data_IF_663490663075
#
_entry.id   IF_663490663075
#
_cell.length_a   1.000
_cell.length_b   1.000
_cell.length_c   1.000
_cell.angle_alpha   90.00
_cell.angle_beta   90.00
_cell.angle_gamma   90.00
#
_symmetry.space_group_name_H-M   'P 1'
#
loop_
_entity.id
_entity.type
_entity.pdbx_description
1 polymer ?
#
# COMPACT_ATOMS: atom_id res chain seq x y z
N UNK A 1 -5.86 15.18 -2.29
CA UNK A 1 -5.28 14.31 -1.51
C UNK A 1 -3.88 14.01 -2.89
N UNK A 2 -2.67 13.74 -2.30
CA UNK A 2 -1.60 13.70 -2.52
C UNK A 2 -1.44 12.40 -2.89
N UNK A 3 -0.94 11.55 -4.01
CA UNK A 3 -0.68 10.07 -4.15
C UNK A 3 0.78 9.90 -4.79
N UNK A 4 1.57 9.00 -3.70
CA UNK A 4 3.13 8.85 -4.25
C UNK A 4 3.42 7.21 -4.28
N UNK A 5 3.89 6.73 -5.20
CA UNK A 5 4.49 5.14 -5.48
C UNK A 5 5.86 5.27 -5.17
N UNK A 6 6.25 4.38 -4.26
CA UNK A 6 7.76 4.18 -3.89
C UNK A 6 7.93 3.47 -4.69
N UNK A 7 8.17 2.44 -5.24
CA UNK A 7 8.34 1.63 -6.24
C UNK A 7 8.70 2.33 -7.78
N UNK A 8 8.33 3.69 -7.67
CA UNK A 8 8.87 3.88 -9.59
C UNK A 8 9.93 4.29 -9.90
N UNK A 9 10.61 4.26 -9.00
CA UNK A 9 12.36 3.92 -9.58
C UNK A 9 13.21 4.85 -10.40
N UNK A 10 12.08 6.53 -11.30
CA UNK A 10 12.62 7.14 -12.24
C UNK A 10 12.93 8.07 -11.31
N UNK A 11 12.44 8.43 -10.13
CA UNK A 11 12.58 9.46 -9.94
C UNK A 11 14.01 10.06 -8.64
N UNK A 12 14.68 9.08 -8.66
CA UNK A 12 15.58 9.23 -7.77
C UNK A 12 17.32 9.14 -8.42
N UNK A 13 17.87 10.15 -8.42
CA UNK A 13 19.53 9.88 -8.73
C UNK A 13 20.21 8.89 -7.69
N UNK A 14 21.19 8.22 -8.71
CA UNK A 14 21.82 7.68 -7.86
C UNK A 14 22.76 8.50 -6.81
N UNK A 15 23.47 7.71 -5.50
CA UNK A 15 23.90 8.30 -4.54
C UNK A 15 22.92 9.21 -3.38
N UNK A 16 21.77 9.47 -3.65
CA UNK A 16 21.00 10.05 -2.61
C UNK A 16 20.50 9.02 -1.95
N UNK A 17 20.65 9.40 -0.65
CA UNK A 17 20.13 8.22 0.78
C UNK A 17 18.68 8.68 0.79
N UNK A 18 18.83 7.21 -0.12
CA UNK A 18 17.01 6.37 -0.45
C UNK A 18 15.93 6.77 0.94
N UNK A 19 16.59 6.06 1.66
CA UNK A 19 15.99 6.06 2.94
C UNK A 19 15.44 7.33 3.61
N UNK A 20 15.80 8.66 4.16
CA UNK A 20 15.75 9.50 3.85
C UNK A 20 14.39 10.09 3.53
N UNK A 21 14.25 10.15 1.53
CA UNK A 21 13.36 10.45 0.82
C UNK A 21 12.33 9.98 1.33
N UNK A 22 12.30 8.18 0.98
CA UNK A 22 11.03 7.26 1.62
C UNK A 22 10.71 7.85 2.84
N UNK A 23 11.29 8.15 4.24
CA UNK A 23 11.65 8.15 5.51
C UNK A 23 10.45 9.66 5.61
N UNK A 24 10.83 10.99 4.80
CA UNK A 24 10.16 12.20 4.79
C UNK A 24 8.73 11.85 4.20
N UNK A 25 8.56 10.82 2.67
CA UNK A 25 7.05 11.60 2.28
C UNK A 25 6.38 10.12 3.24
N UNK A 26 6.94 9.24 3.68
CA UNK A 26 5.94 8.31 4.34
C UNK A 26 5.58 8.98 5.77
N UNK A 27 6.58 10.14 6.41
CA UNK A 27 5.85 11.01 7.29
C UNK A 27 4.87 11.79 7.44
N UNK A 28 4.28 12.32 5.90
CA UNK A 28 3.48 12.97 5.68
C UNK A 28 2.13 11.88 5.33
N UNK A 29 2.40 10.82 5.14
CA UNK A 29 1.24 9.68 4.77
C UNK A 29 0.42 9.03 5.92
N UNK A 30 -1.11 9.21 5.79
CA UNK A 30 -1.90 9.06 5.76
C UNK A 30 -2.71 7.19 6.09
N UNK A 31 -2.43 6.65 4.74
CA UNK A 31 -2.54 5.68 4.41
C UNK A 31 -1.43 4.75 3.48
N UNK A 32 -1.29 3.56 3.14
CA UNK A 32 -0.33 2.81 2.85
C UNK A 32 -1.33 1.73 2.55
N UNK A 33 -0.90 1.84 0.98
CA UNK A 33 -1.21 0.57 0.37
C UNK A 33 -0.15 -0.40 0.14
N UNK A 34 0.42 -1.63 0.10
CA UNK A 34 1.02 -2.52 0.16
C UNK A 34 0.36 -3.84 -1.19
N UNK A 35 0.80 -3.14 -2.29
CA UNK A 35 0.50 -4.12 -3.25
C UNK A 35 1.73 -5.60 -3.81
N UNK A 36 1.09 -6.23 -3.22
CA UNK A 36 1.37 -7.80 -3.29
C UNK A 36 1.43 -8.68 -4.34
N UNK A 37 2.70 -9.35 -5.31
CA UNK A 37 2.40 -10.08 -5.95
C UNK A 37 3.27 -11.70 -5.93
N UNK A 38 2.63 -12.77 -6.74
CA UNK A 38 3.98 -13.37 -6.41
C UNK A 38 5.12 -13.33 -6.95
N UNK A 39 5.60 -12.33 -7.20
CA UNK A 39 7.12 -12.00 -7.76
C UNK A 39 7.47 -10.67 -6.60
N UNK A 40 6.61 -9.83 -6.06
CA UNK A 40 6.94 -9.01 -5.41
C UNK A 40 6.63 -9.23 -4.06
N UNK A 41 6.18 -10.26 -3.16
CA UNK A 41 6.30 -10.76 -2.02
C UNK A 41 8.29 -11.50 -1.69
N UNK A 42 8.55 -11.73 -2.72
CA UNK A 42 10.02 -12.38 -2.35
C UNK A 42 10.92 -11.01 -2.17
N UNK A 43 10.98 -9.54 -2.31
CA UNK A 43 11.40 -8.30 -1.92
C UNK A 43 11.15 -8.27 -0.40
N UNK A 44 12.31 -8.60 0.53
CA UNK A 44 12.77 -7.87 1.49
C UNK A 44 12.09 -5.90 1.59
N UNK A 45 12.57 -5.85 0.54
CA UNK A 45 12.21 -4.23 0.58
C UNK A 45 10.64 -4.12 1.18
N UNK A 46 9.50 -4.72 0.56
CA UNK A 46 8.02 -4.55 1.28
C UNK A 46 8.14 -4.77 2.39
N UNK A 47 8.29 -5.47 2.73
CA UNK A 47 7.82 -6.23 4.32
C UNK A 47 9.11 -4.92 5.62
N UNK A 48 10.38 -4.21 4.56
CA UNK A 48 10.94 -3.08 5.17
C UNK A 48 10.07 -1.59 5.41
N UNK A 49 9.57 -1.39 4.15
CA UNK A 49 8.53 -0.38 4.02
C UNK A 49 7.58 -0.53 4.78
N UNK A 50 6.67 -1.61 4.55
CA UNK A 50 5.68 -1.87 4.96
C UNK A 50 5.96 -1.71 7.05
N UNK A 51 6.43 -2.57 7.30
CA UNK A 51 7.12 -1.76 8.89
C UNK A 51 7.68 -0.87 9.07
N UNK A 52 8.35 0.17 8.44
CA UNK A 52 8.52 1.75 8.68
C UNK A 52 7.50 2.27 8.83
N UNK A 53 6.52 2.22 7.65
CA UNK A 53 4.70 2.79 7.73
C UNK A 53 3.99 2.52 9.23
N UNK A 54 4.31 1.17 9.82
CA UNK A 54 3.30 0.90 10.58
C UNK A 54 3.73 1.36 12.03
N UNK A 55 5.43 1.31 11.77
CA UNK A 55 5.88 2.13 13.18
C UNK A 55 5.49 3.42 13.39
N UNK A 56 5.36 4.31 12.43
CA UNK A 56 4.95 5.42 12.57
C UNK A 56 3.00 5.77 12.73
N UNK A 57 2.66 5.00 12.71
CA UNK A 57 0.96 4.77 13.17
C UNK A 57 0.28 4.47 11.86
N UNK A 58 1.15 4.52 10.86
CA UNK A 58 0.43 4.84 9.34
C UNK A 58 -0.27 3.69 9.20
N UNK A 59 -1.54 3.90 8.45
CA UNK A 59 -2.66 2.53 8.44
C UNK A 59 -2.13 1.87 7.06
N UNK A 60 -1.22 0.69 7.48
CA UNK A 60 -0.59 -0.03 6.59
C UNK A 60 -1.73 -1.22 5.88
N UNK A 61 -2.38 -1.52 4.73
CA UNK A 61 -3.47 -2.30 3.82
C UNK A 61 -2.40 -3.20 2.87
N UNK A 62 -2.32 -4.09 3.35
CA UNK A 62 -1.78 -5.52 1.92
C UNK A 62 -2.98 -5.53 0.98
N UNK A 63 -2.60 -6.01 0.07
CA UNK A 63 -3.60 -5.29 -1.29
C UNK A 63 -2.65 -6.81 -2.68
N UNK A 64 -3.25 -7.96 -2.43
CA UNK A 64 -3.26 -9.56 -3.26
C UNK A 64 -3.67 -9.24 -4.51
N UNK A 65 -2.76 -8.83 -5.50
CA UNK A 65 -2.99 -9.10 -7.13
C UNK A 65 -2.33 -10.62 -7.49
N UNK A 66 -3.45 -11.50 -7.50
CA UNK A 66 -3.10 -12.64 -7.98
C UNK A 66 -2.42 -13.62 -7.00
N UNK A 67 -2.23 -13.05 -5.45
CA UNK A 67 -1.79 -13.47 -4.43
C UNK A 67 -2.79 -13.86 -3.56
N UNK A 68 -3.09 -14.77 -2.56
CA UNK A 68 -3.90 -14.40 -1.04
C UNK A 68 -2.98 -14.19 0.26
N UNK A 69 -3.36 -12.78 0.40
CA UNK A 69 -2.80 -12.14 1.24
C UNK A 69 -2.65 -12.53 3.36
N UNK A 70 -3.83 -13.92 2.98
CA UNK A 70 -3.83 -14.07 4.23
C UNK A 70 -2.38 -15.44 4.44
N UNK A 71 -1.83 -15.66 2.89
CA UNK A 71 -1.01 -16.64 3.02
C UNK A 71 0.22 -15.95 3.16
N UNK A 72 0.69 -14.07 3.59
CA UNK A 72 1.64 -13.94 3.46
C UNK A 72 2.23 -14.17 4.82
N UNK A 73 3.75 -13.72 4.83
CA UNK A 73 4.38 -14.35 6.15
C UNK A 73 4.13 -12.46 7.15
N UNK A 74 4.62 -12.65 8.20
CA UNK A 74 4.30 -11.55 9.09
C UNK A 74 5.42 -10.54 8.76
N UNK A 75 5.30 -8.87 8.80
CA UNK A 75 4.23 -8.86 9.61
C UNK A 75 2.92 -8.46 9.03
N UNK A 76 2.89 -8.76 7.55
CA UNK A 76 1.78 -8.09 6.65
C UNK A 76 0.67 -9.31 6.91
N UNK A 77 0.79 -10.44 7.26
CA UNK A 77 -0.58 -11.46 7.28
C UNK A 77 -1.10 -10.78 8.99
N UNK A 78 -0.54 -9.84 9.53
CA UNK A 78 -1.27 -9.72 11.10
C UNK A 78 -2.12 -8.34 10.84
N UNK A 79 -1.96 -7.99 9.48
CA UNK A 79 -2.78 -6.62 9.00
C UNK A 79 -3.89 -6.90 8.37
N UNK A 80 -4.98 -6.32 8.55
CA UNK A 80 -6.02 -6.43 7.70
C UNK A 80 -6.00 -5.74 6.05
N UNK A 81 -6.65 -6.67 5.27
CA UNK A 81 -6.20 -6.29 3.90
C UNK A 81 -7.38 -6.88 2.62
N UNK A 82 -7.14 -6.80 1.62
CA UNK A 82 -8.16 -7.61 0.39
C UNK A 82 -7.26 -7.68 -0.51
N UNK A 83 -7.52 -9.06 -0.94
CA UNK A 83 -7.42 -9.19 -2.71
C UNK A 83 -8.26 -8.46 -3.70
N UNK A 84 -7.77 -8.26 -5.14
CA UNK A 84 -8.68 -7.88 -6.06
C UNK A 84 -8.39 -9.00 -7.11
N UNK A 85 -9.40 -9.59 -6.86
CA UNK A 85 -10.07 -10.00 -7.94
C UNK A 85 -10.93 -10.32 -8.81
N UNK A 86 -11.50 -8.72 -9.02
CA UNK A 86 -12.84 -8.31 -9.83
C UNK A 86 -12.62 -6.88 -9.93
N UNK A 87 -13.30 -6.09 -10.58
CA UNK A 87 -13.36 -4.44 -10.14
C UNK A 87 -14.41 -3.86 -9.01
N UNK A 88 -15.30 -5.06 -8.68
CA UNK A 88 -15.88 -4.50 -6.69
C UNK A 88 -14.55 -4.61 -6.24
N UNK A 89 -13.55 -5.28 -6.07
CA UNK A 89 -12.39 -5.40 -5.23
C UNK A 89 -12.00 -4.17 -4.67
N UNK A 90 -12.15 -2.75 -6.29
CA UNK A 90 -11.39 -1.78 -6.59
C UNK A 90 -12.12 -0.98 -5.83
N UNK A 91 -13.19 -1.05 -5.10
CA UNK A 91 -14.25 -0.25 -4.05
C UNK A 91 -14.14 -0.13 -3.00
N UNK A 92 -13.00 -1.25 -2.76
CA UNK A 92 -12.56 -1.58 -1.19
C UNK A 92 -11.43 -0.38 -1.08
N UNK A 93 -10.69 0.09 -2.13
CA UNK A 93 -9.78 1.60 -1.74
C UNK A 93 -10.58 2.84 -1.74
N UNK A 94 -11.87 2.85 -2.32
CA UNK A 94 -13.01 4.26 -1.73
C UNK A 94 -13.01 3.92 -0.48
N UNK A 95 -13.71 3.23 -0.39
CA UNK A 95 -13.99 2.68 1.29
C UNK A 95 -13.37 3.19 2.41
N UNK A 96 -12.03 2.54 2.08
CA UNK A 96 -10.76 3.12 3.48
C UNK A 96 -10.36 4.69 2.89
N UNK A 97 -10.29 4.86 1.67
CA UNK A 97 -10.07 6.59 1.61
C UNK A 97 -11.30 7.44 2.13
N UNK A 98 -12.38 7.00 1.79
CA UNK A 98 -13.49 7.96 2.57
C UNK A 98 -13.39 7.59 3.86
N UNK A 99 -13.03 6.71 4.70
CA UNK A 99 -13.29 6.43 6.15
C UNK A 99 -12.23 7.49 7.02
N UNK A 100 -11.15 7.10 6.07
CA UNK A 100 -9.62 7.23 6.90
C UNK A 100 -9.43 9.06 6.59
N UNK A 101 -9.86 10.13 5.31
CA UNK A 101 -9.73 10.42 5.14
C UNK A 101 -11.03 11.93 5.36
N UNK A 102 -12.12 11.25 5.99
CA UNK A 102 -13.19 11.81 5.85
C UNK A 102 -14.04 12.74 4.71
N UNK A 103 -13.49 11.72 3.65
CA UNK A 103 -14.13 11.62 1.75
C UNK A 103 -15.62 11.13 1.70
N UNK A 104 -15.92 11.78 0.56
CA UNK A 104 -17.69 11.50 -0.14
C UNK A 104 -17.37 10.84 -1.12
N UNK A 105 -16.36 10.10 -2.04
CA UNK A 105 -16.40 10.11 -3.08
C UNK A 105 -17.43 8.14 -3.46
N UNK A 106 -18.49 8.74 -4.61
CA UNK A 106 -19.28 7.25 -4.76
C UNK A 106 -18.00 5.98 -5.51
N UNK A 107 -18.62 4.95 -4.91
CA UNK A 107 -17.98 3.66 -5.54
C UNK A 107 -18.42 3.42 -6.87
N UNK A 108 -17.63 3.75 -7.90
CA UNK A 108 -18.36 3.42 -9.19
C UNK A 108 -17.46 2.78 -10.00
N UNK A 109 -16.50 1.39 -9.05
CA UNK A 109 -15.97 0.82 -10.10
C UNK A 109 -16.82 -0.61 -10.34
N UNK A 110 -17.94 -0.28 -11.24
CA UNK A 110 -18.93 -1.29 -11.97
C UNK A 110 -17.97 -2.02 -12.85
N UNK A 111 -18.65 -3.76 -13.08
CA UNK A 111 -17.85 -4.65 -14.13
C UNK A 111 -17.32 -3.40 -15.23
N UNK A 112 -16.31 -3.91 -15.56
CA UNK A 112 -15.74 -3.67 -16.65
C UNK A 112 -15.69 -5.06 -17.53
#
# INVERSE_FOLDING_TARGET
MDIFMSSDGQSIPFGSNWVHKIENDLNSASIMFVFVTPDSIISNWIYFEAGFAYSKGIEVIPVGIGIDIALLKAPLNLLQGFNIASGDGLNNFISVVNKKLDYHFEDKFSYV
#
